data_IF_537978717155
#
_entry.id   IF_537978717155
#
_cell.length_a   1.000
_cell.length_b   1.000
_cell.length_c   1.000
_cell.angle_alpha   90.00
_cell.angle_beta   90.00
_cell.angle_gamma   90.00
#
_symmetry.space_group_name_H-M   'P 1'
#
loop_
_entity.id
_entity.type
_entity.pdbx_description
1 polymer ?
#
# COMPACT_ATOMS: atom_id res chain seq x y z
N UNK A 1 -0.65 -17.42 19.07
CA UNK A 1 0.06 -17.75 17.68
C UNK A 1 1.01 -17.51 16.95
N UNK A 2 1.96 -17.92 16.72
CA UNK A 2 3.01 -17.63 16.50
C UNK A 2 3.12 -16.77 15.42
N UNK A 3 3.50 -15.24 15.75
CA UNK A 3 3.61 -13.97 14.47
C UNK A 3 5.21 -15.00 13.80
N UNK A 4 5.21 -15.22 12.35
CA UNK A 4 6.07 -15.28 11.27
C UNK A 4 6.69 -14.38 10.98
N UNK A 5 7.89 -14.06 12.05
CA UNK A 5 8.93 -13.47 11.64
C UNK A 5 10.06 -14.14 10.71
N UNK A 6 9.72 -15.26 10.03
CA UNK A 6 10.89 -16.24 9.85
C UNK A 6 11.36 -15.62 7.96
N UNK A 7 12.56 -15.20 8.21
CA UNK A 7 13.04 -15.01 6.64
C UNK A 7 12.43 -14.39 5.75
N UNK A 8 12.64 -12.89 5.49
CA UNK A 8 12.80 -11.72 4.76
C UNK A 8 13.53 -11.15 5.50
N UNK A 9 14.89 -10.62 5.63
CA UNK A 9 15.75 -9.79 5.87
C UNK A 9 15.51 -8.67 5.04
N UNK A 10 14.06 -8.37 6.03
CA UNK A 10 13.66 -6.43 5.05
C UNK A 10 14.71 -6.29 4.71
N UNK A 11 15.21 -5.33 3.93
CA UNK A 11 16.29 -4.23 3.74
C UNK A 11 15.39 -2.88 3.71
N UNK A 12 16.07 -2.31 4.65
CA UNK A 12 15.31 -1.26 5.20
C UNK A 12 14.96 -0.17 4.31
N UNK A 13 15.35 -0.44 3.12
CA UNK A 13 15.34 0.47 1.62
C UNK A 13 14.40 -0.11 0.61
N UNK A 14 14.01 -1.47 0.87
CA UNK A 14 13.25 -2.10 -0.21
C UNK A 14 11.53 -1.83 0.25
N UNK A 15 11.36 -1.49 -0.74
CA UNK A 15 9.34 -1.38 -1.19
C UNK A 15 8.38 -2.82 -0.35
N UNK A 16 7.89 -2.86 0.14
CA UNK A 16 6.95 -4.24 0.36
C UNK A 16 6.21 -4.30 -0.81
N UNK A 17 6.11 -5.54 -1.45
CA UNK A 17 5.98 -5.59 -2.68
C UNK A 17 4.77 -6.93 -2.77
N UNK A 18 3.90 -6.60 -3.30
CA UNK A 18 2.60 -7.45 -3.30
C UNK A 18 1.95 -7.82 -4.52
N UNK A 19 1.93 -8.93 -5.29
CA UNK A 19 1.50 -9.17 -6.41
C UNK A 19 0.22 -9.66 -6.88
N UNK A 20 -0.27 -9.24 -7.24
CA UNK A 20 -2.11 -8.58 -7.59
C UNK A 20 -2.13 -10.69 -8.74
N UNK A 21 -3.74 -10.76 -8.68
CA UNK A 21 -3.89 -11.97 -8.99
C UNK A 21 -4.67 -11.29 -10.52
N UNK A 22 -4.07 -10.93 -11.58
CA UNK A 22 -4.32 -10.05 -12.58
C UNK A 22 -3.80 -8.97 -13.10
N UNK A 23 -3.81 -8.26 -14.68
CA UNK A 23 -3.54 -7.12 -15.06
C UNK A 23 -3.88 -5.83 -14.26
N UNK A 24 -3.93 -6.12 -12.92
CA UNK A 24 -5.05 -4.42 -12.40
C UNK A 24 -4.43 -4.72 -10.86
N UNK A 25 -3.02 -4.40 -10.80
CA UNK A 25 -2.69 -3.88 -9.64
C UNK A 25 -3.25 -2.03 -9.53
N UNK A 26 -3.50 -2.06 -10.13
CA UNK A 26 -3.81 -0.44 -10.05
C UNK A 26 -5.43 -0.38 -9.25
N UNK A 27 -6.21 -1.02 -9.71
CA UNK A 27 -7.28 -1.10 -9.11
C UNK A 27 -7.33 -1.63 -7.36
N UNK A 28 -6.70 -2.67 -7.19
CA UNK A 28 -6.07 -3.08 -6.28
C UNK A 28 -5.26 -1.97 -5.03
N UNK A 29 -4.57 -1.25 -5.96
CA UNK A 29 -3.85 -0.21 -5.26
C UNK A 29 -5.02 1.11 -4.85
N UNK A 30 -5.72 1.24 -5.58
CA UNK A 30 -7.41 2.02 -5.54
C UNK A 30 -7.97 1.62 -4.29
N UNK A 31 -7.83 0.21 -4.46
CA UNK A 31 -8.96 -0.44 -3.45
C UNK A 31 -8.23 0.03 -1.51
N UNK A 32 -7.14 -0.51 -1.36
CA UNK A 32 -6.35 0.45 -0.79
C UNK A 32 -6.20 1.91 0.33
N UNK A 33 -6.36 2.28 -0.94
CA UNK A 33 -6.65 4.00 -0.61
C UNK A 33 -7.80 4.24 -0.22
N UNK A 34 -9.31 3.50 -1.15
CA UNK A 34 -10.25 3.69 -0.54
C UNK A 34 -10.32 2.99 0.99
N UNK A 35 -10.21 2.32 1.36
CA UNK A 35 -9.62 1.38 2.46
C UNK A 35 -9.39 2.46 3.25
N UNK A 36 -8.41 3.19 3.20
CA UNK A 36 -7.37 4.19 4.36
C UNK A 36 -8.35 5.53 3.93
N UNK A 37 -9.27 5.84 3.23
CA UNK A 37 -9.41 6.96 2.85
C UNK A 37 -10.92 6.98 4.47
N UNK A 38 -11.60 5.83 5.06
CA UNK A 38 -12.25 5.23 6.09
C UNK A 38 -11.60 5.80 7.02
N UNK A 39 -10.44 5.93 7.13
CA UNK A 39 -9.49 5.21 8.62
C UNK A 39 -9.61 6.92 8.89
N UNK A 40 -9.65 7.62 10.15
CA UNK A 40 -9.60 8.95 10.74
C UNK A 40 -8.16 9.57 11.03
N UNK A 41 -7.67 8.78 10.88
CA UNK A 41 -6.35 9.28 11.04
C UNK A 41 -5.35 9.26 9.56
N UNK A 42 -5.86 9.16 8.34
CA UNK A 42 -5.64 8.95 7.27
C UNK A 42 -5.17 10.32 6.64
N UNK A 43 -3.97 10.72 6.16
CA UNK A 43 -4.09 11.64 4.98
C UNK A 43 -3.39 11.43 3.95
N UNK A 44 -3.89 12.39 3.28
CA UNK A 44 -2.80 12.60 1.70
C UNK A 44 -2.86 13.64 1.11
N UNK A 45 -1.30 14.00 0.55
CA UNK A 45 -1.08 15.26 0.15
C UNK A 45 -1.57 15.57 -1.74
N UNK A 46 -2.49 14.78 -1.70
CA UNK A 46 -2.96 14.90 -3.39
C UNK A 46 -4.45 14.47 -2.61
N UNK A 47 -5.23 15.71 -2.90
CA UNK A 47 -6.18 16.21 -1.49
C UNK A 47 -7.72 15.93 -2.88
N UNK A 48 -7.59 15.04 -3.77
CA UNK A 48 -8.85 13.84 -4.03
C UNK A 48 -8.28 12.86 -4.90
N UNK A 49 -8.79 12.07 -3.87
CA UNK A 49 -9.12 10.31 -4.71
C UNK A 49 -9.88 10.64 -6.28
N UNK A 50 -10.34 11.71 -6.34
CA UNK A 50 -11.30 11.92 -7.18
C UNK A 50 -10.25 11.93 -8.83
N UNK A 51 -9.13 12.53 -8.58
CA UNK A 51 -8.05 13.12 -9.48
C UNK A 51 -7.13 12.46 -9.63
N UNK A 52 -7.36 10.99 -9.30
CA UNK A 52 -5.74 10.25 -9.09
C UNK A 52 -5.79 9.34 -10.83
N UNK A 53 -4.89 9.94 -11.61
CA UNK A 53 -4.89 9.53 -13.10
C UNK A 53 -3.98 8.14 -12.58
N UNK A 54 -3.77 7.21 -14.18
CA UNK A 54 -3.01 6.12 -13.71
C UNK A 54 -1.85 6.64 -13.43
N UNK A 55 -1.19 7.53 -14.62
CA UNK A 55 0.50 8.54 -13.98
C UNK A 55 0.48 8.29 -12.63
N UNK A 56 -0.18 8.87 -11.96
CA UNK A 56 -0.09 9.43 -10.33
C UNK A 56 0.61 8.14 -9.52
N UNK A 57 -0.11 6.75 -9.37
CA UNK A 57 0.46 5.62 -9.15
C UNK A 57 1.66 4.77 -9.48
N UNK A 58 1.77 5.03 -10.75
CA UNK A 58 2.89 4.13 -11.68
C UNK A 58 4.02 5.14 -11.36
N UNK A 59 4.15 6.17 -11.86
CA UNK A 59 5.04 7.56 -11.97
C UNK A 59 6.07 7.54 -10.96
N UNK A 60 4.78 8.45 -10.09
CA UNK A 60 5.27 9.26 -8.97
C UNK A 60 5.03 8.48 -7.51
N UNK A 61 4.07 7.70 -7.33
CA UNK A 61 3.18 7.25 -6.10
C UNK A 61 2.69 7.98 -5.02
N UNK A 62 1.96 7.59 -4.44
CA UNK A 62 1.02 8.40 -3.85
C UNK A 62 1.66 8.18 -2.38
N UNK A 63 2.26 9.30 -1.79
CA UNK A 63 2.04 9.82 -0.48
C UNK A 63 0.59 9.57 0.58
N UNK A 64 0.91 9.20 1.65
CA UNK A 64 0.52 8.50 2.82
C UNK A 64 0.36 8.49 3.90
N UNK A 65 0.11 9.22 4.61
CA UNK A 65 0.00 9.35 5.88
C UNK A 65 -0.97 8.27 6.84
N UNK A 66 -0.75 7.51 7.62
CA UNK A 66 -1.89 6.93 8.99
C UNK A 66 -1.04 6.85 10.17
N UNK A 67 -1.75 7.85 10.97
CA UNK A 67 -1.27 7.88 12.30
C UNK A 67 -0.25 8.64 12.25
N UNK A 68 0.66 7.57 12.96
CA UNK A 68 2.54 8.36 13.03
C UNK A 68 3.37 7.36 12.09
N UNK A 69 2.63 6.57 10.73
CA UNK A 69 3.48 6.40 9.75
C UNK A 69 3.41 6.98 8.48
N UNK A 70 4.31 6.73 7.37
CA UNK A 70 4.65 7.77 6.56
C UNK A 70 4.73 6.71 5.63
N UNK A 71 4.16 6.57 3.98
CA UNK A 71 4.69 5.73 3.27
C UNK A 71 4.09 5.89 1.87
N UNK A 72 4.48 5.63 0.68
CA UNK A 72 4.15 5.59 -0.43
C UNK A 72 3.81 4.03 -1.53
N UNK A 73 2.24 4.33 -1.61
CA UNK A 73 1.88 3.13 -2.61
C UNK A 73 2.06 3.55 -3.98
N UNK A 74 2.86 2.23 -4.90
CA UNK A 74 2.85 2.29 -6.07
C UNK A 74 2.52 1.18 -6.35
N UNK A 75 1.82 1.59 -8.32
CA UNK A 75 2.26 -0.06 -8.83
C UNK A 75 2.41 0.06 -10.09
N UNK A 76 2.88 -1.33 -10.37
CA UNK A 76 3.76 -1.66 -11.73
C UNK A 76 2.21 -2.51 -12.36
N UNK A 77 2.39 -3.16 -13.58
CA UNK A 77 1.02 -3.99 -14.08
C UNK A 77 0.78 -5.22 -13.69
N UNK A 78 1.61 -5.36 -12.37
CA UNK A 78 1.07 -7.06 -11.91
C UNK A 78 1.20 -6.77 -10.12
N UNK A 79 2.20 -5.60 -10.04
CA UNK A 79 2.53 -5.88 -8.72
C UNK A 79 1.97 -4.15 -8.08
N UNK A 80 2.22 -3.93 -6.57
CA UNK A 80 1.64 -2.94 -5.48
C UNK A 80 3.01 -3.40 -5.08
N UNK A 81 3.63 -1.47 -5.15
CA UNK A 81 4.68 -1.22 -4.29
C UNK A 81 4.62 -0.53 -2.90
N UNK A 82 4.95 -0.99 -1.99
CA UNK A 82 4.80 -0.05 -0.43
C UNK A 82 5.78 0.43 -0.21
N UNK A 83 6.40 1.30 -0.09
CA UNK A 83 7.75 2.19 0.47
C UNK A 83 7.23 2.90 1.75
N UNK A 84 8.03 2.30 3.03
CA UNK A 84 8.01 3.45 4.15
C UNK A 84 8.66 4.62 3.79
N UNK A 85 8.51 5.71 4.18
CA UNK A 85 9.39 7.11 4.17
C UNK A 85 9.78 7.26 5.49
N UNK A 86 8.77 6.83 6.55
CA UNK A 86 9.02 7.35 8.36
C UNK A 86 8.14 6.83 9.12
N UNK A 87 8.37 7.20 10.36
CA UNK A 87 7.63 6.73 11.34
C UNK A 87 7.41 5.18 12.22
N UNK A 88 6.37 4.92 13.09
CA UNK A 88 6.44 3.31 13.38
C UNK A 88 6.60 2.18 12.59
N UNK A 89 8.03 1.53 12.69
CA UNK A 89 8.20 0.22 12.20
C UNK A 89 7.14 -0.87 11.90
N UNK A 90 6.86 -0.83 13.37
CA UNK A 90 6.14 -2.08 13.64
C UNK A 90 4.57 -2.04 12.89
N UNK A 91 3.98 -0.52 13.13
CA UNK A 91 2.73 -0.19 12.95
C UNK A 91 2.54 -0.57 10.79
N UNK A 92 3.85 -0.24 10.55
CA UNK A 92 3.83 -0.07 8.78
C UNK A 92 3.88 -1.84 8.40
N UNK A 93 4.47 -2.20 9.61
CA UNK A 93 4.31 -4.29 8.84
C UNK A 93 3.13 -4.35 8.70
N UNK A 94 2.60 -4.29 10.40
CA UNK A 94 0.86 -4.93 10.70
C UNK A 94 -0.02 -4.52 9.44
N UNK A 95 0.15 -2.97 9.24
CA UNK A 95 -0.41 -2.26 7.65
C UNK A 95 0.14 -2.78 6.33
N UNK A 96 1.42 -3.53 6.39
CA UNK A 96 1.37 -4.47 5.21
C UNK A 96 0.42 -5.65 5.34
N UNK A 97 1.05 -6.30 6.46
CA UNK A 97 0.36 -7.95 6.75
C UNK A 97 -1.23 -7.54 6.76
N UNK A 98 -1.95 -6.66 6.98
CA UNK A 98 -3.19 -6.34 6.95
C UNK A 98 -3.82 -6.06 5.11
N UNK A 99 -2.78 -5.56 4.57
CA UNK A 99 -3.37 -5.78 3.14
C UNK A 99 -3.04 -6.94 2.24
N UNK A 100 -1.99 -7.79 2.96
CA UNK A 100 -1.72 -9.44 2.23
C UNK A 100 -2.93 -9.95 2.64
N UNK A 101 -3.33 -9.90 3.81
CA UNK A 101 -5.01 -10.79 3.79
C UNK A 101 -6.37 -10.02 2.70
N UNK A 102 -5.90 -8.68 2.57
CA UNK A 102 -6.83 -8.42 1.92
C UNK A 102 -7.38 -9.15 0.22
N UNK A 103 -8.55 -9.62 -0.30
CA UNK A 103 -8.39 -10.95 -1.39
C UNK A 103 -8.83 -9.97 -2.66
N UNK A 104 -7.33 -9.78 -3.43
CA UNK A 104 -7.23 -9.35 -4.57
C UNK A 104 -7.92 -9.64 -5.77
N UNK A 105 -8.43 -10.98 -5.82
CA UNK A 105 -9.70 -11.23 -6.76
C UNK A 105 -9.82 -11.17 -7.62
N UNK A 106 -10.25 -11.08 -8.36
CA UNK A 106 -10.94 -10.59 -10.02
C UNK A 106 -12.48 -10.52 -8.78
N UNK A 107 -13.73 -9.91 -8.92
CA UNK A 107 -15.06 -9.65 -8.50
C UNK A 107 -15.46 -10.61 -10.07
N UNK A 108 -16.04 -11.55 -9.65
CA UNK A 108 -16.80 -11.58 -11.16
C UNK A 108 -18.11 -10.97 -11.00
#
# INVERSE_FOLDING_TARGET
MAKIFAKQEVGYADPVIFTTPGRYSMDAAIEILKRLENDEDYKTENSSMKSLNDGDLVEVGIPVRLGNIEFTIMCSYEDIFIKRISGNKMKFYEFCESIRAMDFSPRS
#
